data_IF_405707064230
#
_entry.id   IF_405707064230
#
_cell.length_a   1.000
_cell.length_b   1.000
_cell.length_c   1.000
_cell.angle_alpha   90.00
_cell.angle_beta   90.00
_cell.angle_gamma   90.00
#
_symmetry.space_group_name_H-M   'P 1'
#
loop_
_entity.id
_entity.type
_entity.pdbx_description
1 polymer ?
#
# COMPACT_ATOMS: atom_id res chain seq x y z
N UNK A 1 9.36 9.90 18.95
CA UNK A 1 10.42 9.29 17.88
C UNK A 1 10.91 10.79 17.53
N UNK A 2 12.30 11.13 17.66
CA UNK A 2 12.58 12.80 16.78
C UNK A 2 12.68 12.40 15.31
N UNK A 3 11.83 12.92 14.05
CA UNK A 3 12.14 12.64 13.07
C UNK A 3 13.23 13.81 12.34
N UNK A 4 14.79 13.26 12.18
CA UNK A 4 15.29 13.88 11.58
C UNK A 4 14.46 13.87 10.08
N UNK A 5 14.71 15.00 9.63
CA UNK A 5 13.80 15.45 8.26
C UNK A 5 14.79 15.03 6.97
N UNK A 6 15.59 14.60 7.18
CA UNK A 6 16.66 13.86 5.90
C UNK A 6 16.53 12.49 6.03
N UNK A 7 15.74 11.87 6.99
CA UNK A 7 15.53 10.17 6.54
C UNK A 7 14.43 9.58 5.93
N UNK A 8 14.37 9.18 5.31
CA UNK A 8 13.28 8.65 4.61
C UNK A 8 12.40 7.48 5.63
N UNK A 9 10.83 7.46 5.72
CA UNK A 9 9.94 6.70 6.94
C UNK A 9 9.20 5.16 6.09
N UNK A 10 9.51 3.96 6.64
CA UNK A 10 8.25 3.10 5.97
C UNK A 10 8.12 2.98 6.98
N UNK A 11 6.41 3.20 6.82
CA UNK A 11 5.21 2.85 8.11
C UNK A 11 4.28 2.12 7.85
N UNK A 12 3.31 1.25 9.00
CA UNK A 12 2.40 0.58 8.81
C UNK A 12 1.62 0.32 9.62
N UNK A 13 0.54 0.23 9.72
CA UNK A 13 -0.84 0.33 11.03
C UNK A 13 -1.65 -0.84 10.62
N UNK A 14 -1.32 -1.71 11.99
CA UNK A 14 -1.56 -3.15 11.60
C UNK A 14 -3.70 -2.88 11.97
N UNK A 15 -4.46 -4.22 11.69
CA UNK A 15 -5.17 -4.02 12.94
C UNK A 15 -4.59 -4.49 14.18
N UNK A 16 -5.76 -3.54 15.12
CA UNK A 16 -5.74 -3.66 16.48
C UNK A 16 -4.78 -2.23 16.97
N UNK A 17 -4.67 -1.50 16.02
CA UNK A 17 -4.06 -0.22 16.15
C UNK A 17 -2.21 -0.24 16.75
N UNK A 18 -1.84 -1.50 15.98
CA UNK A 18 -0.31 -1.16 16.50
C UNK A 18 0.33 -1.07 15.52
N UNK A 19 1.50 -0.12 15.32
CA UNK A 19 2.34 0.65 14.56
C UNK A 19 3.66 0.15 14.19
N UNK A 20 4.32 -0.51 13.18
CA UNK A 20 5.31 -0.85 12.77
C UNK A 20 6.07 0.28 11.56
N UNK A 21 7.54 0.89 12.26
CA UNK A 21 7.92 1.78 11.74
C UNK A 21 9.51 2.03 11.23
N UNK A 22 9.75 1.85 10.27
CA UNK A 22 11.29 1.99 9.89
C UNK A 22 12.14 3.27 9.15
N UNK A 23 13.05 3.86 10.07
CA UNK A 23 13.35 5.31 9.40
C UNK A 23 14.61 4.58 8.72
N UNK A 24 14.68 4.71 7.39
CA UNK A 24 15.65 4.17 6.66
C UNK A 24 16.85 5.34 6.54
N UNK A 25 18.07 4.60 6.99
CA UNK A 25 19.55 6.07 7.10
C UNK A 25 19.75 6.45 5.56
N UNK A 26 20.56 7.34 5.85
CA UNK A 26 21.07 8.51 4.29
C UNK A 26 21.44 6.94 3.37
N UNK A 27 22.22 5.94 3.91
CA UNK A 27 22.63 5.13 2.69
C UNK A 27 22.28 3.70 2.57
N UNK A 28 20.87 3.77 3.18
CA UNK A 28 20.25 2.24 3.45
C UNK A 28 19.25 2.41 1.93
N UNK A 29 19.35 1.11 1.14
CA UNK A 29 18.71 0.62 0.40
C UNK A 29 17.89 0.29 0.71
N UNK A 30 16.47 0.88 0.81
CA UNK A 30 14.89 0.41 1.34
C UNK A 30 14.30 0.13 -0.21
N UNK A 31 14.04 -1.27 -0.09
CA UNK A 31 13.19 -1.44 -1.17
C UNK A 31 11.95 -0.87 -1.09
N UNK A 32 11.42 -0.07 -2.45
CA UNK A 32 10.82 0.34 -3.09
C UNK A 32 9.14 -0.28 -2.90
N UNK A 33 9.17 -1.26 -3.42
CA UNK A 33 8.35 -2.01 -3.57
C UNK A 33 7.82 -3.14 -2.07
N UNK A 34 8.40 -2.49 -0.71
CA UNK A 34 8.72 -3.95 -0.09
C UNK A 34 7.28 -4.12 0.61
N UNK A 35 6.33 -3.25 0.91
CA UNK A 35 5.19 -3.52 1.50
C UNK A 35 4.07 -4.03 0.69
N UNK A 36 4.35 -3.93 -0.74
CA UNK A 36 3.58 -4.76 -1.88
C UNK A 36 4.18 -5.83 -1.29
N UNK A 37 5.61 -6.24 -2.01
CA UNK A 37 6.01 -7.72 -1.58
C UNK A 37 5.26 -8.46 -0.71
N UNK A 38 5.94 -8.00 0.49
CA UNK A 38 5.17 -8.24 2.17
C UNK A 38 3.75 -8.90 1.98
N UNK A 39 2.69 -7.80 1.19
CA UNK A 39 1.07 -8.15 1.30
C UNK A 39 0.95 -9.42 0.14
N UNK A 40 2.21 -8.97 -1.12
CA UNK A 40 1.66 -10.07 -1.98
C UNK A 40 2.04 -11.83 -1.49
N UNK A 41 3.30 -11.74 -0.59
CA UNK A 41 3.47 -13.08 -0.07
C UNK A 41 2.30 -13.53 1.36
N UNK A 42 1.50 -12.76 1.73
CA UNK A 42 0.78 -12.25 2.78
C UNK A 42 -0.89 -12.92 2.13
N UNK A 43 -0.79 -12.75 0.91
CA UNK A 43 -2.23 -12.58 0.66
C UNK A 43 -1.87 -14.32 -0.37
N UNK A 44 -0.84 -14.64 -0.29
CA UNK A 44 -0.72 -16.11 -1.60
C UNK A 44 -0.75 -15.28 -3.07
N UNK A 45 -0.44 -14.32 -3.17
CA UNK A 45 -0.71 -13.45 -4.70
C UNK A 45 0.82 -13.02 -5.11
N UNK A 46 2.13 -13.77 -4.79
CA UNK A 46 2.92 -13.27 -5.58
C UNK A 46 3.27 -12.98 -7.09
N UNK A 47 2.55 -13.31 -7.98
CA UNK A 47 3.06 -12.92 -9.17
C UNK A 47 2.16 -11.15 -9.26
N UNK A 48 1.73 -10.89 -7.95
CA UNK A 48 0.96 -9.09 -7.81
C UNK A 48 2.25 -8.28 -6.99
N UNK A 49 3.57 -9.30 -6.96
CA UNK A 49 4.24 -8.21 -6.10
C UNK A 49 5.20 -7.12 -6.92
N UNK A 50 5.46 -7.66 -8.20
CA UNK A 50 5.97 -6.89 -9.26
C UNK A 50 4.76 -5.82 -9.86
N UNK A 51 4.82 -4.10 -9.68
CA UNK A 51 3.47 -3.83 -10.03
C UNK A 51 3.56 -3.33 -11.83
N UNK A 52 4.51 -3.68 -12.28
CA UNK A 52 4.29 -3.35 -13.69
C UNK A 52 3.76 -5.13 -14.55
N UNK A 53 3.74 -5.74 -13.76
CA UNK A 53 2.69 -6.80 -13.86
C UNK A 53 1.56 -7.60 -13.32
N UNK A 54 0.71 -6.33 -12.40
CA UNK A 54 -0.39 -6.04 -11.53
C UNK A 54 -1.18 -5.31 -12.43
N UNK A 55 -1.31 -5.18 -13.70
CA UNK A 55 -2.09 -4.73 -14.60
C UNK A 55 -3.22 -5.63 -14.75
N UNK A 56 -4.42 -4.55 -14.98
CA UNK A 56 -5.76 -5.48 -15.09
C UNK A 56 -6.29 -4.47 -16.56
N UNK A 57 -7.23 -4.94 -17.03
CA UNK A 57 -7.52 -4.50 -18.42
C UNK A 57 -8.42 -3.44 -17.98
N UNK A 58 -8.56 -1.98 -19.18
CA UNK A 58 -8.70 -0.67 -18.69
C UNK A 58 -10.58 -1.13 -18.13
N UNK A 59 -10.96 -1.81 -18.82
CA UNK A 59 -12.54 -2.30 -18.40
C UNK A 59 -12.70 -2.94 -17.30
N UNK A 60 -12.20 -3.90 -16.62
CA UNK A 60 -11.73 -4.58 -15.17
C UNK A 60 -11.27 -3.12 -13.99
N UNK A 61 -10.60 -2.46 -14.36
CA UNK A 61 -10.26 -1.30 -13.67
C UNK A 61 -11.64 -0.19 -13.38
N UNK A 62 -11.99 0.31 -14.68
CA UNK A 62 -13.57 0.71 -14.82
C UNK A 62 -14.17 0.22 -13.62
N UNK A 63 -14.47 -0.97 -14.11
CA UNK A 63 -15.36 -2.07 -13.01
C UNK A 63 -14.94 -2.39 -12.12
N UNK A 64 -13.75 -2.11 -11.02
CA UNK A 64 -13.29 -2.14 -9.82
C UNK A 64 -13.89 -1.09 -9.23
N UNK A 65 -13.58 0.23 -9.97
CA UNK A 65 -13.76 1.51 -9.85
C UNK A 65 -15.30 1.49 -9.19
N UNK A 66 -16.04 1.89 -10.09
CA UNK A 66 -17.44 1.77 -10.10
C UNK A 66 -18.31 1.02 -8.85
N UNK A 67 -17.86 -0.53 -9.03
CA UNK A 67 -18.02 -0.75 -7.81
C UNK A 67 -17.52 -0.71 -6.35
N UNK A 68 -16.10 -0.19 -6.09
CA UNK A 68 -16.28 0.57 -5.21
C UNK A 68 -16.66 1.65 -4.33
N UNK A 69 -16.77 2.77 -5.49
CA UNK A 69 -17.74 3.66 -5.53
C UNK A 69 -19.11 3.72 -4.65
N UNK A 70 -19.85 2.77 -5.50
CA UNK A 70 -21.11 2.30 -4.56
C UNK A 70 -21.11 1.54 -3.30
N UNK A 71 -20.00 0.80 -3.31
CA UNK A 71 -19.98 0.02 -1.72
C UNK A 71 -19.52 1.32 -1.11
N UNK A 72 -18.71 2.52 -1.16
CA UNK A 72 -18.20 3.36 -0.56
C UNK A 72 -19.08 4.62 0.18
N UNK A 73 -19.85 4.81 -1.06
CA UNK A 73 -21.18 5.58 -1.02
C UNK A 73 -21.76 6.60 0.60
N UNK A 74 -21.90 5.16 1.75
CA UNK A 74 -22.59 5.10 2.95
C UNK A 74 -21.16 6.20 3.88
N UNK A 75 -20.44 6.01 3.35
CA UNK A 75 -18.75 6.44 4.06
C UNK A 75 -18.48 7.62 3.21
N UNK A 76 -18.90 7.76 2.25
CA UNK A 76 -18.52 9.23 1.69
C UNK A 76 -19.02 10.95 2.45
N UNK A 77 -17.71 11.36 2.86
CA UNK A 77 -18.16 12.12 4.04
C UNK A 77 -18.60 13.82 3.10
N UNK A 78 -18.73 13.35 1.99
CA UNK A 78 -18.73 14.94 1.08
C UNK A 78 -19.71 14.62 0.11
N UNK A 79 -20.89 13.71 0.39
CA UNK A 79 -22.00 13.67 -0.36
C UNK A 79 -22.85 14.75 -0.03
#
# INVERSE_FOLDING_TARGET
MQFDRNCSLFYVELPGGAILAHAAEDNEKFPTQFGREVLAGLLNMADRADWRNCKLSKEEEIKMAESFKSRFEEYDPNQ
#
